data_IF_232947062518
#
_entry.id   IF_232947062518
#
_cell.length_a   1.000
_cell.length_b   1.000
_cell.length_c   1.000
_cell.angle_alpha   90.00
_cell.angle_beta   90.00
_cell.angle_gamma   90.00
#
_symmetry.space_group_name_H-M   'P 1'
#
loop_
_entity.id
_entity.type
_entity.pdbx_description
1 polymer ?
#
# COMPACT_ATOMS: atom_id res chain seq x y z
N UNK A 1 32.06 -25.75 -6.77
CA UNK A 1 32.18 -24.91 -7.88
C UNK A 1 31.29 -24.67 -8.71
N UNK A 2 30.55 -24.24 -8.59
CA UNK A 2 29.66 -23.40 -9.20
C UNK A 2 30.64 -22.66 -11.29
N UNK A 3 29.95 -23.55 -11.67
CA UNK A 3 30.87 -23.11 -13.10
C UNK A 3 30.19 -21.63 -13.34
N UNK A 4 31.28 -20.77 -13.99
CA UNK A 4 30.87 -19.55 -14.65
C UNK A 4 30.21 -18.80 -15.84
N UNK A 5 29.64 -20.23 -16.70
CA UNK A 5 28.59 -20.22 -17.44
C UNK A 5 27.13 -20.85 -16.48
N UNK A 6 26.90 -21.16 -15.26
CA UNK A 6 25.82 -21.81 -15.47
C UNK A 6 24.99 -20.65 -14.42
N UNK A 7 23.65 -20.61 -14.85
CA UNK A 7 22.40 -19.84 -13.77
C UNK A 7 22.24 -19.68 -12.38
N UNK A 8 22.82 -18.25 -12.10
CA UNK A 8 22.85 -17.87 -10.43
C UNK A 8 21.49 -17.49 -10.18
N UNK A 9 20.80 -18.89 -10.18
CA UNK A 9 19.31 -18.48 -9.56
C UNK A 9 19.37 -18.37 -7.64
N UNK A 10 18.81 -17.90 -7.30
CA UNK A 10 19.44 -17.93 -5.51
C UNK A 10 18.72 -18.90 -4.73
N UNK A 11 17.45 -19.05 -5.48
CA UNK A 11 16.49 -20.17 -4.37
C UNK A 11 16.96 -21.45 -4.94
N UNK A 12 17.37 -21.76 -6.21
CA UNK A 12 17.17 -23.18 -6.41
C UNK A 12 18.30 -23.75 -7.26
N UNK A 13 19.45 -24.12 -7.24
CA UNK A 13 20.47 -24.62 -8.00
C UNK A 13 19.95 -24.78 -9.68
N UNK A 14 20.56 -24.40 -10.37
CA UNK A 14 20.11 -24.16 -11.50
C UNK A 14 20.97 -24.89 -13.28
N UNK A 15 21.05 -25.68 -13.72
CA UNK A 15 21.81 -26.08 -14.84
C UNK A 15 21.81 -25.30 -15.71
N UNK A 16 21.00 -24.09 -16.02
CA UNK A 16 20.66 -24.09 -17.12
C UNK A 16 21.94 -23.05 -17.72
N UNK A 17 22.69 -22.88 -18.51
CA UNK A 17 23.51 -21.03 -18.84
C UNK A 17 23.27 -20.37 -19.04
N UNK A 18 24.16 -19.46 -18.72
CA UNK A 18 23.61 -17.62 -18.53
C UNK A 18 23.07 -17.57 -19.99
N UNK A 19 22.05 -16.46 -20.16
CA UNK A 19 21.49 -16.00 -21.14
C UNK A 19 22.45 -14.59 -21.53
N UNK A 20 23.28 -14.61 -22.97
CA UNK A 20 23.70 -13.23 -23.37
C UNK A 20 22.93 -11.89 -23.65
N UNK A 21 23.59 -11.29 -23.34
CA UNK A 21 23.07 -9.60 -24.29
C UNK A 21 23.47 -10.00 -25.34
N UNK A 22 22.98 -8.30 -26.11
CA UNK A 22 22.90 -7.98 -27.04
C UNK A 22 24.51 -7.76 -27.16
N UNK A 23 25.14 -6.97 -26.56
CA UNK A 23 26.36 -6.33 -26.09
C UNK A 23 27.00 -7.53 -25.89
N UNK A 24 27.22 -8.68 -25.91
CA UNK A 24 27.77 -9.67 -25.85
C UNK A 24 27.86 -10.39 -23.97
N UNK A 25 27.82 -9.27 -23.40
CA UNK A 25 27.54 -9.16 -21.70
C UNK A 25 26.78 -10.35 -21.49
N UNK A 26 27.12 -11.42 -20.57
CA UNK A 26 26.28 -12.41 -19.59
C UNK A 26 25.10 -11.94 -18.75
N UNK A 27 24.30 -12.51 -19.19
CA UNK A 27 23.15 -12.21 -17.63
C UNK A 27 23.65 -12.84 -16.83
N UNK A 28 23.09 -12.78 -15.35
CA UNK A 28 23.30 -13.49 -14.40
C UNK A 28 22.63 -14.84 -13.88
N UNK A 29 21.13 -14.68 -14.84
CA UNK A 29 20.51 -15.72 -14.76
C UNK A 29 20.08 -16.24 -16.44
N UNK A 30 20.23 -17.32 -16.45
CA UNK A 30 19.33 -18.29 -17.59
C UNK A 30 18.24 -17.55 -18.19
N UNK A 31 17.84 -17.68 -19.54
CA UNK A 31 16.33 -17.12 -20.32
C UNK A 31 15.70 -17.59 -19.37
N UNK A 32 14.76 -18.50 -19.27
CA UNK A 32 14.16 -19.19 -18.23
C UNK A 32 13.93 -17.91 -17.18
N UNK A 33 14.49 -18.08 -15.99
CA UNK A 33 14.90 -17.42 -14.70
C UNK A 33 14.46 -15.87 -15.07
N UNK A 34 14.32 -15.14 -16.42
CA UNK A 34 14.56 -14.19 -16.77
C UNK A 34 13.35 -13.68 -16.74
N UNK A 35 12.68 -14.64 -17.99
CA UNK A 35 11.20 -14.76 -18.39
C UNK A 35 10.47 -14.70 -16.80
N UNK A 36 10.93 -15.94 -16.16
CA UNK A 36 9.83 -16.39 -14.91
C UNK A 36 10.23 -14.34 -14.20
N UNK A 37 10.95 -14.01 -13.74
CA UNK A 37 11.16 -12.83 -13.08
C UNK A 37 10.60 -11.25 -13.49
N UNK A 38 10.41 -11.40 -14.76
CA UNK A 38 9.62 -10.49 -16.11
C UNK A 38 8.11 -10.83 -15.55
N UNK A 39 7.68 -11.87 -15.63
CA UNK A 39 6.43 -11.96 -15.51
C UNK A 39 5.96 -11.83 -13.58
N UNK A 40 7.03 -12.08 -13.30
CA UNK A 40 6.49 -11.70 -11.81
C UNK A 40 6.42 -10.24 -11.35
N UNK A 41 7.26 -9.43 -11.68
CA UNK A 41 7.36 -8.16 -12.32
C UNK A 41 6.23 -7.44 -12.90
N UNK A 42 5.96 -7.76 -14.06
CA UNK A 42 4.51 -7.62 -14.56
C UNK A 42 3.52 -7.91 -13.28
N UNK A 43 3.20 -8.93 -12.76
CA UNK A 43 2.16 -9.13 -12.07
C UNK A 43 2.13 -7.91 -11.20
N UNK A 44 3.57 -7.98 -10.22
CA UNK A 44 3.56 -7.06 -8.90
C UNK A 44 3.13 -5.51 -9.71
N UNK A 45 3.80 -5.12 -10.54
CA UNK A 45 3.29 -3.64 -11.23
C UNK A 45 2.05 -3.69 -11.56
N UNK A 46 0.86 -4.59 -11.90
CA UNK A 46 -0.17 -4.49 -12.22
C UNK A 46 -1.28 -4.25 -11.14
N UNK A 47 -0.58 -5.48 -9.88
CA UNK A 47 -1.57 -5.17 -8.78
C UNK A 47 -1.22 -3.91 -8.19
N UNK A 48 -0.06 -3.55 -8.47
CA UNK A 48 0.49 -2.07 -7.27
C UNK A 48 -0.48 -0.88 -8.16
N UNK A 49 -0.32 -1.08 -8.98
CA UNK A 49 -1.08 0.10 -10.51
C UNK A 49 -2.69 0.00 -9.81
N UNK A 50 -2.94 -1.19 -9.35
CA UNK A 50 -4.58 -1.72 -9.05
C UNK A 50 -4.87 -0.79 -7.69
N UNK A 51 -4.05 -1.05 -6.81
CA UNK A 51 -4.23 -0.77 -5.43
C UNK A 51 -4.00 0.91 -5.15
N UNK A 52 -3.36 1.65 -6.41
CA UNK A 52 -3.28 2.91 -6.51
C UNK A 52 -4.23 3.27 -6.69
N UNK A 53 -5.37 3.20 -7.74
CA UNK A 53 -6.13 3.35 -8.41
C UNK A 53 -7.47 3.32 -7.57
N UNK A 54 -7.25 2.51 -6.54
CA UNK A 54 -8.36 2.19 -5.86
C UNK A 54 -8.20 2.77 -4.62
N UNK A 55 -7.02 3.15 -4.03
CA UNK A 55 -6.71 4.56 -2.66
C UNK A 55 -7.37 5.65 -3.41
N UNK A 56 -6.68 5.81 -4.47
CA UNK A 56 -6.88 7.25 -4.91
C UNK A 56 -8.61 7.52 -5.18
N UNK A 57 -9.17 6.51 -5.50
CA UNK A 57 -10.29 6.96 -5.89
C UNK A 57 -11.26 6.91 -4.33
N UNK A 58 -11.12 6.18 -3.57
CA UNK A 58 -11.31 5.85 -1.75
C UNK A 58 -10.86 7.62 -1.01
N UNK A 59 -9.89 8.20 -1.55
CA UNK A 59 -9.71 9.72 -1.16
C UNK A 59 -10.46 10.57 -1.52
N UNK A 60 -11.45 10.31 -2.83
CA UNK A 60 -12.09 11.22 -3.74
C UNK A 60 -13.19 11.28 -3.08
N UNK A 61 -13.82 9.99 -2.96
CA UNK A 61 -15.02 9.53 -2.16
C UNK A 61 -14.83 10.09 -0.31
N UNK A 62 -14.23 9.81 -0.04
CA UNK A 62 -13.86 10.69 1.42
C UNK A 62 -13.83 11.92 1.63
N UNK A 63 -13.40 12.59 0.36
CA UNK A 63 -12.76 14.66 0.75
C UNK A 63 -14.37 14.55 -0.11
N UNK A 64 -15.46 14.16 -0.73
CA UNK A 64 -16.96 14.35 -1.35
C UNK A 64 -18.04 14.35 -0.06
N UNK A 65 -17.58 13.35 0.70
CA UNK A 65 -18.28 13.11 2.22
C UNK A 65 -17.74 13.97 3.26
N UNK A 66 -16.82 13.97 3.30
CA UNK A 66 -16.28 15.22 4.27
C UNK A 66 -16.67 16.58 4.00
N UNK A 67 -16.65 17.23 2.64
CA UNK A 67 -17.70 18.29 2.13
C UNK A 67 -18.57 18.43 2.64
N UNK A 68 -19.78 17.55 2.31
CA UNK A 68 -20.99 16.82 1.99
C UNK A 68 -21.38 17.47 3.88
N UNK A 69 -21.03 16.40 4.75
CA UNK A 69 -20.92 16.73 6.36
C UNK A 69 -20.64 18.01 6.38
N UNK A 70 -19.38 19.01 6.29
CA UNK A 70 -19.24 19.82 6.80
C UNK A 70 -20.48 20.93 5.95
N UNK A 71 -21.04 21.10 4.94
CA UNK A 71 -21.94 21.79 4.49
C UNK A 71 -23.41 21.28 5.11
N UNK A 72 -23.62 20.39 5.79
CA UNK A 72 -24.51 20.17 6.63
C UNK A 72 -24.62 20.68 7.95
N UNK A 73 -23.43 20.47 9.06
CA UNK A 73 -23.24 21.08 9.59
C UNK A 73 -22.86 22.51 10.00
N UNK A 74 -22.86 23.28 9.23
CA UNK A 74 -22.82 24.75 8.40
C UNK A 74 -24.24 25.18 8.59
N UNK A 75 -25.10 24.05 7.60
CA UNK A 75 -26.67 24.39 7.74
C UNK A 75 -26.71 24.35 8.94
N UNK A 76 -27.21 23.35 10.01
CA UNK A 76 -27.35 23.20 11.49
C UNK A 76 -26.87 24.31 12.02
N UNK A 77 -25.87 25.06 11.83
CA UNK A 77 -25.41 26.07 12.78
C UNK A 77 -25.74 27.07 12.22
N UNK A 78 -27.10 27.39 11.46
CA UNK A 78 -27.57 28.84 10.81
C UNK A 78 -29.13 28.61 12.07
N UNK A 79 -29.41 27.91 12.79
CA UNK A 79 -29.83 28.04 14.02
C UNK A 79 -29.81 29.16 14.93
N UNK A 80 -29.85 30.58 14.43
CA UNK A 80 -30.08 31.36 15.79
C UNK A 80 -29.97 30.91 16.83
N UNK A 81 -29.25 30.65 17.86
CA UNK A 81 -29.38 30.13 19.49
C UNK A 81 -29.15 31.89 19.70
N UNK A 82 -29.55 32.69 20.53
CA UNK A 82 -29.19 34.19 21.05
C UNK A 82 -28.25 33.27 22.72
N UNK A 83 -27.05 33.71 22.45
CA UNK A 83 -26.09 33.18 23.50
C UNK A 83 -27.23 34.02 24.54
N UNK A 84 -27.16 33.45 25.39
CA UNK A 84 -27.88 33.24 26.67
C UNK A 84 -26.42 33.91 27.69
N UNK A 85 -26.82 35.33 27.84
CA UNK A 85 -25.46 35.57 28.65
C UNK A 85 -25.57 34.88 30.05
N UNK A 86 -24.57 33.92 30.15
CA UNK A 86 -23.84 33.48 31.58
C UNK A 86 -22.15 34.97 31.74
N UNK A 87 -22.88 35.03 33.18
CA UNK A 87 -22.01 36.14 33.74
C UNK A 87 -20.62 35.59 33.57
N UNK A 88 -19.27 36.21 33.08
CA UNK A 88 -18.41 35.88 33.26
C UNK A 88 -17.65 35.59 34.84
N UNK A 89 -17.27 34.51 35.12
CA UNK A 89 -16.37 34.82 36.17
C UNK A 89 -14.73 34.53 36.02
N UNK A 90 -14.02 35.31 36.22
CA UNK A 90 -13.22 35.94 35.63
C UNK A 90 -11.76 34.48 35.73
N UNK A 91 -11.02 34.75 34.35
CA UNK A 91 -9.97 33.81 34.11
C UNK A 91 -8.40 33.38 35.16
N UNK A 92 -8.11 33.36 36.01
CA UNK A 92 -6.78 33.13 36.72
C UNK A 92 -6.44 32.32 36.86
N UNK A 93 -6.23 31.34 35.87
CA UNK A 93 -5.11 30.41 35.98
C UNK A 93 -4.23 30.19 34.57
N UNK A 94 -2.97 30.51 34.71
CA UNK A 94 -1.86 30.05 33.87
C UNK A 94 -1.31 28.77 34.35
N UNK A 95 -1.95 27.45 33.79
CA UNK A 95 -1.31 26.19 33.34
C UNK A 95 -1.03 25.73 32.32
N UNK A 96 0.37 25.37 32.14
CA UNK A 96 0.85 25.10 31.05
C UNK A 96 0.79 23.60 31.33
N UNK A 97 -0.03 22.99 30.30
CA UNK A 97 -0.15 21.47 30.02
C UNK A 97 0.16 20.67 28.85
N UNK A 98 1.25 20.24 28.43
CA UNK A 98 1.69 20.29 27.33
C UNK A 98 0.60 18.76 26.68
N UNK A 99 0.21 18.70 25.65
CA UNK A 99 -0.24 17.33 25.43
C UNK A 99 0.34 17.04 23.65
N UNK A 100 1.50 16.70 23.42
CA UNK A 100 1.96 15.92 22.56
C UNK A 100 1.11 14.91 22.46
N UNK A 101 0.06 15.44 21.34
CA UNK A 101 -0.99 13.68 21.01
C UNK A 101 0.15 13.20 19.85
N UNK A 102 0.61 12.70 20.56
CA UNK A 102 1.37 11.01 19.31
C UNK A 102 0.52 10.35 18.76
N UNK A 103 -0.99 10.77 19.07
CA UNK A 103 -2.30 9.50 18.23
C UNK A 103 -2.63 9.02 16.98
N UNK A 104 -1.68 10.15 16.01
CA UNK A 104 -2.54 9.78 14.91
C UNK A 104 -1.87 8.71 13.99
N UNK A 105 -0.63 7.81 14.47
CA UNK A 105 0.13 6.85 14.02
C UNK A 105 -0.49 5.42 14.68
N UNK A 106 -1.66 5.07 15.12
CA UNK A 106 -2.13 4.06 15.95
C UNK A 106 -3.55 3.34 15.51
N UNK A 107 -3.88 4.00 14.59
CA UNK A 107 -5.03 3.55 13.72
C UNK A 107 -4.25 2.92 12.58
N UNK A 108 -3.74 1.81 12.02
CA UNK A 108 -4.75 0.53 11.43
C UNK A 108 -3.49 -0.27 10.77
N UNK A 109 -3.14 -0.54 11.64
CA UNK A 109 -2.42 -2.26 11.64
C UNK A 109 -3.44 -3.23 12.12
N UNK A 110 -4.29 -3.35 12.63
CA UNK A 110 -5.50 -4.28 12.50
C UNK A 110 -6.06 -4.06 11.16
N UNK A 111 -5.78 -3.13 10.13
CA UNK A 111 -6.75 -3.71 8.76
C UNK A 111 -5.65 -3.79 7.85
N UNK A 112 -4.47 -3.94 7.99
CA UNK A 112 -3.42 -4.58 6.92
C UNK A 112 -3.11 -5.97 7.74
N UNK A 113 -3.72 -6.59 8.32
CA UNK A 113 -3.72 -8.36 8.65
C UNK A 113 -4.82 -8.57 7.93
N UNK A 114 -6.32 -8.02 7.99
CA UNK A 114 -7.48 -8.21 7.37
C UNK A 114 -7.19 -8.51 5.61
N UNK A 115 -6.46 -7.43 5.62
CA UNK A 115 -6.36 -7.43 3.62
C UNK A 115 -5.33 -8.76 3.05
N UNK A 116 -4.26 -8.85 4.01
CA UNK A 116 -3.30 -9.84 3.82
C UNK A 116 -3.98 -11.54 3.54
N UNK A 117 -4.75 -11.52 4.35
CA UNK A 117 -5.90 -12.93 4.10
C UNK A 117 -6.72 -13.37 3.15
N UNK A 118 -7.31 -12.53 3.40
CA UNK A 118 -8.31 -12.40 1.83
C UNK A 118 -7.76 -12.67 0.41
N UNK A 119 -6.13 -12.48 -0.06
CA UNK A 119 -5.82 -12.32 -0.70
C UNK A 119 -4.79 -13.40 -1.08
N UNK A 120 -4.61 -14.09 -0.28
CA UNK A 120 -3.81 -15.69 -0.28
C UNK A 120 -4.11 -16.70 -1.36
N UNK A 121 -5.90 -16.95 -0.87
CA UNK A 121 -6.47 -18.04 -1.97
C UNK A 121 -6.13 -17.53 -3.55
N UNK A 122 -6.52 -16.53 -3.72
CA UNK A 122 -6.23 -15.88 -5.59
C UNK A 122 -5.15 -15.77 -5.70
N UNK A 123 -4.17 -15.35 -5.22
CA UNK A 123 -2.79 -15.03 -5.43
C UNK A 123 -1.96 -16.82 -5.63
N UNK A 124 -2.49 -17.85 -4.83
CA UNK A 124 -1.21 -18.96 -4.85
C UNK A 124 -2.51 -19.55 -5.72
N UNK A 125 -3.49 -19.40 -6.37
CA UNK A 125 -3.44 -20.33 -7.84
C UNK A 125 -3.07 -19.41 -9.04
N UNK A 126 -3.04 -18.36 -8.89
CA UNK A 126 -2.24 -17.83 -9.54
C UNK A 126 -0.93 -17.71 -9.74
N UNK A 127 -0.17 -18.12 -8.90
CA UNK A 127 1.54 -17.97 -9.09
C UNK A 127 1.32 -19.39 -9.07
N UNK A 128 0.72 -20.35 -8.71
CA UNK A 128 0.38 -21.99 -9.29
C UNK A 128 0.26 -21.87 -10.44
N UNK A 129 -0.02 -21.26 -11.70
CA UNK A 129 -0.88 -21.21 -12.72
C UNK A 129 0.54 -20.76 -13.41
N UNK A 130 1.33 -19.80 -12.94
CA UNK A 130 2.20 -19.35 -13.11
C UNK A 130 3.56 -20.25 -13.17
N UNK A 131 3.14 -20.85 -12.09
CA UNK A 131 4.76 -21.67 -11.78
C UNK A 131 4.12 -23.09 -12.88
N UNK A 132 2.98 -23.31 -13.47
CA UNK A 132 2.64 -24.74 -13.56
C UNK A 132 2.77 -25.01 -15.35
N UNK A 133 2.84 -23.23 -16.03
CA UNK A 133 2.93 -23.14 -17.15
C UNK A 133 4.69 -23.13 -17.79
N UNK A 134 5.53 -24.10 -16.92
CA UNK A 134 7.11 -23.32 -17.24
C UNK A 134 7.76 -25.16 -16.54
#
# INVERSE_FOLDING_TARGET
>A
MVDASQCQYVYKTCTNARSVKKDGSAHRLCAFHRQKANALQKVYATKRRREMRTQRKALVVQRKQQKELADALKAADAFKVEPIALDEPQTDCDDDFSIDDFSILLLDDAMLTKHTTLLADEDEAYFSQLFATF
#
